data_IF_072155180312
#
_entry.id   IF_072155180312
#
_cell.length_a   1.000
_cell.length_b   1.000
_cell.length_c   1.000
_cell.angle_alpha   90.00
_cell.angle_beta   90.00
_cell.angle_gamma   90.00
#
_symmetry.space_group_name_H-M   'P 1'
#
loop_
_entity.id
_entity.type
_entity.pdbx_description
1 polymer ?
#
# COMPACT_ATOMS: atom_id res chain seq x y z
N UNK A 1 -29.24 -4.99 -8.08
CA UNK A 1 -29.37 -6.51 -7.52
C UNK A 1 -28.28 -7.04 -7.20
N UNK A 2 -27.74 -8.58 -7.37
CA UNK A 2 -26.59 -9.64 -6.57
C UNK A 2 -25.36 -8.78 -7.57
N UNK A 3 -25.51 -8.77 -8.71
CA UNK A 3 -24.30 -7.97 -9.40
C UNK A 3 -23.43 -7.07 -8.59
N UNK A 4 -24.19 -6.42 -8.10
CA UNK A 4 -23.38 -4.76 -7.63
C UNK A 4 -22.55 -5.86 -6.03
N UNK A 5 -22.71 -6.66 -5.53
CA UNK A 5 -21.92 -6.97 -4.34
C UNK A 5 -21.11 -8.33 -4.89
N UNK A 6 -21.40 -8.72 -6.41
CA UNK A 6 -20.21 -9.42 -6.67
C UNK A 6 -19.02 -9.47 -6.85
N UNK A 7 -18.26 -9.37 -5.78
CA UNK A 7 -16.83 -8.42 -6.03
C UNK A 7 -16.02 -9.54 -6.65
N UNK A 8 -16.11 -10.37 -7.24
CA UNK A 8 -15.61 -11.31 -7.68
C UNK A 8 -15.68 -10.91 -9.21
N UNK A 9 -16.82 -10.98 -9.54
CA UNK A 9 -17.02 -10.28 -10.85
C UNK A 9 -16.57 -9.21 -10.94
N UNK A 10 -16.92 -8.04 -10.13
CA UNK A 10 -16.22 -7.01 -10.70
C UNK A 10 -14.63 -6.90 -10.77
N UNK A 11 -14.12 -7.51 -10.14
CA UNK A 11 -12.44 -7.31 -10.14
C UNK A 11 -11.93 -8.21 -11.11
N UNK A 12 -13.08 -9.28 -11.42
CA UNK A 12 -12.57 -9.51 -12.89
C UNK A 12 -12.97 -8.72 -14.14
N UNK A 13 -13.98 -7.28 -14.01
CA UNK A 13 -13.86 -6.78 -15.05
C UNK A 13 -13.29 -5.56 -14.97
N UNK A 14 -12.41 -5.21 -13.82
CA UNK A 14 -11.57 -4.51 -13.87
C UNK A 14 -9.82 -4.77 -14.67
N UNK A 15 -9.93 -6.28 -13.76
CA UNK A 15 -9.06 -6.96 -14.88
C UNK A 15 -8.79 -6.29 -16.07
N UNK A 16 -9.90 -7.07 -16.74
CA UNK A 16 -10.10 -6.98 -18.27
C UNK A 16 -9.86 -5.73 -18.65
N UNK A 17 -10.23 -4.37 -17.62
CA UNK A 17 -9.62 -3.23 -18.34
C UNK A 17 -8.37 -2.44 -18.44
N UNK A 18 -7.71 -3.07 -17.02
CA UNK A 18 -6.47 -3.16 -17.44
C UNK A 18 -5.91 -4.01 -18.10
N UNK A 19 -6.41 -5.39 -18.78
CA UNK A 19 -5.65 -5.98 -19.89
C UNK A 19 -5.91 -5.21 -21.23
N UNK A 20 -6.55 -4.36 -21.45
CA UNK A 20 -7.27 -3.70 -22.29
C UNK A 20 -6.49 -2.10 -22.81
N UNK A 21 -5.71 -1.90 -21.56
CA UNK A 21 -4.63 -0.72 -21.46
C UNK A 21 -5.63 0.46 -21.16
N UNK A 22 -6.85 0.67 -20.62
CA UNK A 22 -8.09 1.35 -19.57
C UNK A 22 -7.50 1.68 -18.40
N UNK A 23 -6.60 2.12 -17.92
CA UNK A 23 -6.55 2.53 -16.66
C UNK A 23 -6.99 3.26 -16.12
N UNK A 24 -7.43 4.53 -16.54
CA UNK A 24 -7.91 5.05 -15.85
C UNK A 24 -9.74 4.42 -15.52
N UNK A 25 -10.44 4.18 -16.43
CA UNK A 25 -11.37 3.73 -16.27
C UNK A 25 -11.63 1.69 -15.08
N UNK A 26 -10.27 1.64 -15.29
CA UNK A 26 -10.08 0.60 -14.46
C UNK A 26 -9.94 1.00 -12.92
N UNK A 27 -8.94 2.29 -12.64
CA UNK A 27 -9.60 2.78 -11.32
C UNK A 27 -10.16 3.40 -10.95
N UNK A 28 -11.27 4.13 -11.83
CA UNK A 28 -12.80 4.09 -11.37
C UNK A 28 -13.60 3.16 -10.83
N UNK A 29 -13.99 2.06 -11.80
CA UNK A 29 -14.30 1.32 -11.79
C UNK A 29 -14.25 0.42 -10.19
N UNK A 30 -12.65 0.23 -9.87
CA UNK A 30 -12.25 -0.44 -8.87
C UNK A 30 -12.60 0.41 -7.84
N UNK A 31 -12.58 1.85 -7.58
CA UNK A 31 -13.26 2.93 -6.20
C UNK A 31 -14.84 2.30 -6.42
N UNK A 32 -14.81 2.48 -7.39
CA UNK A 32 -16.67 2.43 -7.63
C UNK A 32 -16.96 1.35 -6.58
N UNK A 33 -16.12 0.10 -6.70
CA UNK A 33 -16.67 -1.20 -6.16
C UNK A 33 -16.44 -0.92 -4.70
N UNK A 34 -15.53 -0.50 -4.54
CA UNK A 34 -14.78 0.16 -3.04
C UNK A 34 -15.57 0.74 -1.96
N UNK A 35 -16.59 2.21 -2.86
CA UNK A 35 -17.21 2.54 -2.29
C UNK A 35 -18.70 1.63 -2.04
N UNK A 36 -18.88 1.02 -2.98
CA UNK A 36 -20.39 -0.21 -2.93
C UNK A 36 -19.80 -0.29 -1.70
N UNK A 37 -18.47 -1.53 -1.45
CA UNK A 37 -18.40 -2.67 -0.09
C UNK A 37 -18.29 -1.83 1.30
N UNK A 38 -17.79 -0.34 1.22
CA UNK A 38 -17.93 0.70 2.19
C UNK A 38 -18.88 0.51 2.71
N UNK A 39 -20.08 0.78 1.78
CA UNK A 39 -21.54 1.17 2.31
C UNK A 39 -22.28 0.00 2.80
N UNK A 40 -21.30 -1.43 2.98
CA UNK A 40 -21.99 -2.50 3.50
C UNK A 40 -21.49 -2.95 4.59
N UNK A 41 -20.09 -2.33 5.32
CA UNK A 41 -19.30 -2.21 6.46
C UNK A 41 -20.01 -1.27 7.69
N UNK A 42 -20.47 -2.00 8.87
CA UNK A 42 -20.89 -0.72 9.80
C UNK A 42 -20.00 0.02 10.11
N UNK A 43 -20.26 1.72 10.59
CA UNK A 43 -19.63 2.39 10.48
C UNK A 43 -18.61 2.65 11.92
N UNK A 44 -18.70 1.83 13.06
CA UNK A 44 -18.37 2.02 14.27
C UNK A 44 -17.54 0.60 14.40
N UNK A 45 -17.89 -0.65 13.74
CA UNK A 45 -16.83 -1.81 13.55
C UNK A 45 -16.46 -2.21 12.22
N UNK A 46 -15.59 -3.05 12.27
CA UNK A 46 -14.90 -3.08 10.56
C UNK A 46 -15.15 -4.98 11.06
N UNK A 47 -16.44 -5.20 10.28
CA UNK A 47 -16.11 -6.39 10.36
C UNK A 47 -15.05 -6.87 9.52
N UNK A 48 -14.69 -7.99 10.16
CA UNK A 48 -13.47 -8.98 9.69
C UNK A 48 -13.41 -10.09 8.40
N UNK A 49 -13.31 -9.78 7.24
CA UNK A 49 -13.68 -10.25 6.14
C UNK A 49 -12.80 -11.78 5.96
N UNK A 50 -13.56 -12.78 5.90
CA UNK A 50 -13.01 -14.66 5.84
C UNK A 50 -12.20 -14.18 4.44
N UNK A 51 -10.76 -14.79 4.82
CA UNK A 51 -9.98 -14.88 3.44
C UNK A 51 -10.29 -15.97 2.48
N UNK A 52 -10.70 -17.40 3.17
CA UNK A 52 -11.36 -18.16 2.62
C UNK A 52 -12.24 -18.26 1.28
N UNK A 53 -13.44 -17.19 1.59
CA UNK A 53 -14.73 -16.96 1.25
C UNK A 53 -14.01 -15.99 -0.19
N UNK A 54 -14.22 -16.68 -1.42
CA UNK A 54 -13.60 -15.89 -2.75
C UNK A 54 -14.72 -14.53 -2.49
N UNK A 55 -15.52 -14.19 -2.86
CA UNK A 55 -16.24 -12.88 -2.64
C UNK A 55 -15.56 -11.77 -1.92
N UNK A 56 -15.22 -12.41 -0.15
CA UNK A 56 -14.32 -11.59 0.76
C UNK A 56 -12.98 -11.45 0.36
N UNK A 57 -12.64 -12.12 -0.29
CA UNK A 57 -10.90 -11.70 -0.83
C UNK A 57 -11.36 -11.21 -1.62
N UNK A 58 -12.05 -10.95 -2.93
CA UNK A 58 -11.89 -10.24 -4.04
C UNK A 58 -12.49 -8.92 -3.49
N UNK A 59 -13.10 -8.47 -2.39
CA UNK A 59 -13.82 -7.68 -1.55
C UNK A 59 -11.88 -6.96 -1.28
N UNK A 60 -11.52 -7.63 -0.28
CA UNK A 60 -10.49 -7.06 0.16
C UNK A 60 -9.47 -6.80 -0.85
N UNK A 61 -9.03 -7.16 -1.68
CA UNK A 61 -8.66 -6.78 -3.21
C UNK A 61 -8.95 -5.83 -3.64
N UNK A 62 -10.15 -5.27 -4.02
CA UNK A 62 -10.50 -3.86 -3.90
C UNK A 62 -10.24 -3.11 -3.35
N UNK A 63 -10.36 -3.34 -2.03
CA UNK A 63 -9.93 -2.44 -1.12
C UNK A 63 -8.16 -2.02 -1.38
N UNK A 64 -7.42 -2.93 -1.38
CA UNK A 64 -5.98 -3.00 -1.45
C UNK A 64 -5.67 -2.42 -2.84
N UNK A 65 -6.35 -3.08 -4.35
CA UNK A 65 -5.88 -2.13 -5.25
C UNK A 65 -6.58 -0.71 -5.38
N UNK A 66 -7.08 -0.04 -4.44
CA UNK A 66 -7.94 1.09 -4.96
C UNK A 66 -6.75 1.81 -4.15
N UNK A 67 -6.07 1.96 -3.06
CA UNK A 67 -5.69 2.09 -1.97
C UNK A 67 -4.25 2.25 -2.80
N UNK A 68 -3.53 1.40 -3.74
CA UNK A 68 -2.56 1.79 -4.07
C UNK A 68 -2.89 2.66 -5.42
N UNK A 69 -4.02 2.58 -6.42
CA UNK A 69 -4.11 3.43 -7.05
C UNK A 69 -4.36 4.88 -6.60
N UNK A 70 -4.71 5.27 -5.32
CA UNK A 70 -4.61 6.57 -4.80
C UNK A 70 -3.51 6.84 -4.22
N UNK A 71 -2.80 6.03 -3.88
CA UNK A 71 -1.13 5.98 -3.32
C UNK A 71 -0.40 6.78 -5.05
N UNK A 72 -0.77 6.45 -5.95
CA UNK A 72 0.12 6.36 -7.37
C UNK A 72 -0.09 7.70 -7.67
N UNK A 73 -1.68 8.43 -7.21
CA UNK A 73 -2.12 9.58 -8.27
C UNK A 73 -1.78 10.78 -7.05
N UNK A 74 -0.93 10.07 -6.06
CA UNK A 74 -0.55 11.36 -4.91
C UNK A 74 -1.86 11.34 -3.60
N UNK A 75 -3.14 10.69 -3.97
CA UNK A 75 -4.04 10.71 -2.69
C UNK A 75 -3.79 10.42 -1.38
N UNK A 76 -2.96 10.61 -0.81
CA UNK A 76 -2.13 10.08 0.41
C UNK A 76 -3.42 9.90 1.44
N UNK A 77 -4.29 10.35 1.57
CA UNK A 77 -5.32 10.56 2.68
C UNK A 77 -6.51 9.60 2.33
N UNK A 78 -6.61 9.14 1.28
CA UNK A 78 -7.54 8.48 1.19
C UNK A 78 -6.68 7.09 1.04
N UNK A 79 -5.38 6.74 0.60
CA UNK A 79 -4.69 5.53 1.07
C UNK A 79 -4.64 5.21 2.07
N UNK A 80 -4.48 6.28 2.53
CA UNK A 80 -4.04 6.04 4.38
C UNK A 80 -5.69 5.23 4.50
N UNK A 81 -6.73 6.03 4.63
CA UNK A 81 -7.96 5.50 4.84
C UNK A 81 -8.41 4.32 4.24
N UNK A 82 -8.13 3.77 3.43
CA UNK A 82 -8.65 2.69 2.41
C UNK A 82 -7.47 1.21 3.08
N UNK A 83 -5.98 1.79 3.77
CA UNK A 83 -5.29 0.55 3.83
C UNK A 83 -5.28 0.52 5.74
N UNK A 84 -5.70 1.73 6.33
CA UNK A 84 -6.41 1.38 7.54
C UNK A 84 -7.89 0.21 7.82
N UNK A 85 -8.61 0.29 7.06
CA UNK A 85 -10.10 -0.17 6.88
C UNK A 85 -9.33 -1.41 6.41
N UNK A 86 -8.57 -1.79 5.52
CA UNK A 86 -8.18 -3.13 4.61
C UNK A 86 -7.57 -3.82 6.36
N UNK A 87 -6.29 -3.43 6.78
CA UNK A 87 -6.50 -4.12 8.51
C UNK A 87 -7.47 -4.43 9.09
N UNK A 88 -8.44 -3.45 9.40
CA UNK A 88 -9.39 -4.26 10.11
C UNK A 88 -9.91 -4.98 9.72
N UNK A 89 -10.29 -5.04 7.60
CA UNK A 89 -11.06 -6.48 7.41
C UNK A 89 -10.01 -7.15 7.41
N UNK A 90 -8.50 -7.49 7.86
CA UNK A 90 -7.65 -8.17 6.92
C UNK A 90 -6.94 -8.45 8.49
N UNK A 91 -7.16 -8.97 9.32
CA UNK A 91 -5.98 -9.27 10.55
C UNK A 91 -4.66 -9.67 9.85
N UNK A 92 -4.81 -10.84 9.39
CA UNK A 92 -3.58 -11.50 8.48
C UNK A 92 -2.76 -10.99 8.17
N UNK A 93 -2.89 -9.46 7.02
CA UNK A 93 -2.54 -8.48 6.20
C UNK A 93 -1.99 -9.51 5.28
N UNK A 94 -2.94 -10.01 4.75
CA UNK A 94 -3.18 -11.29 3.21
C UNK A 94 -1.78 -10.49 2.11
N UNK A 95 -2.22 -8.80 1.89
CA UNK A 95 -1.19 -8.23 1.20
C UNK A 95 -0.27 -7.54 1.91
N UNK A 96 0.11 -7.84 2.65
CA UNK A 96 1.42 -6.96 3.52
C UNK A 96 1.52 -5.46 3.37
N UNK A 97 0.10 -5.11 3.33
CA UNK A 97 -0.37 -3.74 3.46
C UNK A 97 0.50 -2.61 4.27
N UNK A 98 1.22 -3.29 5.50
CA UNK A 98 1.64 -2.50 6.21
C UNK A 98 2.56 -1.43 5.95
N UNK A 99 3.42 -1.83 4.78
CA UNK A 99 4.57 -1.44 4.13
C UNK A 99 4.44 -0.57 3.16
N UNK A 100 3.33 -0.18 2.35
CA UNK A 100 2.46 0.71 2.15
C UNK A 100 1.80 1.77 3.36
N UNK A 101 1.40 1.27 4.27
CA UNK A 101 0.07 2.38 5.15
C UNK A 101 1.38 3.19 5.71
N UNK A 102 3.08 2.40 6.07
CA UNK A 102 3.79 3.21 6.77
C UNK A 102 4.65 3.92 5.70
N UNK A 103 4.88 4.00 4.69
CA UNK A 103 5.12 4.58 3.69
C UNK A 103 4.39 5.89 3.78
N UNK A 104 3.06 6.23 3.49
CA UNK A 104 1.90 6.88 3.49
C UNK A 104 2.07 7.64 4.71
N UNK A 105 2.05 7.26 6.03
CA UNK A 105 2.51 7.74 7.27
C UNK A 105 3.80 9.12 7.14
N UNK A 106 5.05 7.92 6.63
CA UNK A 106 6.38 8.71 6.70
C UNK A 106 5.88 10.01 5.59
N UNK A 107 5.73 9.90 4.80
CA UNK A 107 4.95 11.07 3.73
C UNK A 107 4.42 12.46 4.23
N UNK A 108 3.40 11.89 5.31
CA UNK A 108 2.33 12.83 5.80
C UNK A 108 2.85 13.08 7.10
N UNK A 109 3.87 12.84 7.54
CA UNK A 109 4.55 12.88 9.08
C UNK A 109 3.61 12.67 9.99
N UNK A 110 2.53 11.88 10.03
CA UNK A 110 1.65 10.65 10.75
C UNK A 110 2.59 9.82 11.69
N UNK A 111 3.32 10.58 12.57
CA UNK A 111 4.63 10.11 13.43
C UNK A 111 3.88 9.04 14.66
N UNK A 112 2.72 9.20 15.28
CA UNK A 112 2.34 8.56 16.21
C UNK A 112 1.57 7.00 15.67
N UNK A 113 1.38 7.47 14.20
CA UNK A 113 0.93 6.12 14.05
C UNK A 113 1.44 5.68 13.17
N UNK A 114 2.50 6.34 12.41
CA UNK A 114 3.76 5.33 12.12
C UNK A 114 4.74 4.45 13.46
N UNK A 115 4.74 4.85 14.23
CA UNK A 115 5.66 4.35 15.38
C UNK A 115 4.52 3.61 15.88
N UNK A 116 3.22 3.23 15.60
CA UNK A 116 2.47 2.08 16.28
C UNK A 116 2.81 0.92 15.12
N UNK A 117 2.57 1.80 14.30
CA UNK A 117 2.89 0.71 13.05
C UNK A 117 4.23 -0.21 12.82
N UNK A 118 5.05 0.22 13.14
CA UNK A 118 6.54 -0.17 12.97
C UNK A 118 6.28 -1.35 13.77
N UNK A 119 5.82 -1.50 15.00
CA UNK A 119 6.13 -2.87 15.71
C UNK A 119 5.81 -4.33 15.39
N UNK A 120 4.98 -3.69 14.19
CA UNK A 120 4.46 -4.70 12.98
C UNK A 120 5.11 -5.09 11.67
N UNK A 121 6.08 -3.91 11.40
CA UNK A 121 7.15 -4.01 10.70
C UNK A 121 8.19 -5.19 10.72
N UNK A 122 8.51 -5.81 9.14
CA UNK A 122 9.54 -6.86 9.52
C UNK A 122 11.03 -6.53 8.97
N UNK A 123 12.25 -6.53 9.32
CA UNK A 123 12.95 -6.55 9.12
C UNK A 123 13.55 -7.47 7.82
N UNK A 124 12.93 -8.20 7.64
CA UNK A 124 13.12 -9.52 6.40
C UNK A 124 12.65 -8.68 5.37
N UNK A 125 11.91 -7.87 5.30
CA UNK A 125 11.21 -7.15 4.36
C UNK A 125 12.35 -5.84 3.89
N UNK A 126 12.96 -5.69 2.37
CA UNK A 126 13.54 -5.06 2.14
C UNK A 126 13.15 -3.39 2.03
N UNK A 127 11.48 -3.21 1.86
CA UNK A 127 10.42 -1.90 1.97
C UNK A 127 10.31 -1.63 3.16
N UNK A 128 10.32 -2.62 4.08
CA UNK A 128 9.94 -1.90 5.35
C UNK A 128 11.80 -1.21 5.99
N UNK A 129 12.98 -1.74 5.48
CA UNK A 129 14.18 -1.21 5.96
C UNK A 129 14.14 -0.17 5.06
N UNK A 130 13.77 -0.11 3.95
CA UNK A 130 14.04 1.52 3.35
C UNK A 130 12.92 2.40 3.95
N UNK A 131 12.13 2.17 4.07
CA UNK A 131 10.93 2.84 4.71
C UNK A 131 11.42 3.68 5.73
N UNK A 132 11.81 2.67 7.18
CA UNK A 132 12.73 3.45 8.41
C UNK A 132 13.45 4.26 8.46
N UNK A 133 15.12 3.82 6.84
CA UNK A 133 15.68 5.14 6.59
C UNK A 133 15.22 6.35 6.53
N UNK A 134 14.25 5.75 5.49
CA UNK A 134 13.55 7.27 5.02
C UNK A 134 12.78 8.07 6.47
N UNK A 135 12.35 7.06 7.08
CA UNK A 135 11.61 7.55 8.13
C UNK A 135 12.26 8.76 9.18
N UNK A 136 13.42 7.74 9.95
CA UNK A 136 14.76 8.35 10.29
C UNK A 136 15.48 9.35 10.03
N UNK A 137 15.66 9.97 8.36
CA UNK A 137 16.10 10.80 8.22
C UNK A 137 15.17 12.13 7.80
N UNK A 138 13.57 11.80 7.69
CA UNK A 138 13.03 13.02 7.82
C UNK A 138 12.87 13.36 9.16
N UNK A 139 13.16 12.31 10.28
CA UNK A 139 12.93 13.02 11.61
C UNK A 139 13.97 13.58 12.11
N UNK A 140 15.36 13.10 11.78
CA UNK A 140 16.79 13.54 12.25
C UNK A 140 17.75 14.67 11.34
N UNK A 141 17.36 14.51 9.97
CA UNK A 141 18.42 15.00 9.05
C UNK A 141 19.15 14.04 8.41
N UNK A 142 19.46 12.74 9.37
CA UNK A 142 20.90 11.85 9.37
C UNK A 142 20.06 10.70 8.87
N UNK A 143 20.92 9.99 8.22
CA UNK A 143 21.02 8.72 7.31
C UNK A 143 21.78 7.75 8.95
N UNK A 144 20.73 6.35 9.31
CA UNK A 144 20.78 5.55 9.77
C UNK A 144 21.89 4.62 9.66
N UNK A 145 23.16 4.84 10.04
CA UNK A 145 23.64 3.64 9.49
C UNK A 145 23.97 2.29 9.68
N UNK A 146 22.73 2.01 11.11
CA UNK A 146 22.64 0.57 10.96
C UNK A 146 21.69 0.30 10.47
N UNK A 147 20.60 0.76 9.93
CA UNK A 147 20.15 -0.02 8.86
C UNK A 147 20.35 0.16 7.70
N UNK A 148 20.95 1.13 7.39
CA UNK A 148 22.00 1.29 5.91
C UNK A 148 22.52 0.07 6.06
N UNK A 149 23.31 -0.37 6.62
CA UNK A 149 24.19 -1.42 7.16
C UNK A 149 23.65 -2.87 6.67
N UNK A 150 22.50 -2.57 7.65
CA UNK A 150 21.36 -3.82 7.47
C UNK A 150 20.71 -3.83 5.61
N UNK A 151 20.46 -3.14 5.14
CA UNK A 151 20.06 -3.08 3.81
C UNK A 151 21.29 -3.28 3.20
N UNK A 152 22.53 -3.21 3.25
CA UNK A 152 23.42 -3.77 2.12
C UNK A 152 23.88 -5.60 2.48
N UNK A 153 23.67 -5.75 3.81
CA UNK A 153 23.72 -7.22 4.27
C UNK A 153 22.70 -8.30 3.45
N UNK A 154 21.86 -7.42 3.98
CA UNK A 154 20.26 -8.05 3.92
C UNK A 154 19.86 -8.39 2.52
N UNK A 155 19.87 -6.82 2.10
CA UNK A 155 18.74 -6.58 0.59
C UNK A 155 19.58 -5.43 0.01
N UNK A 156 20.34 -6.05 -0.58
CA UNK A 156 21.45 -5.54 -1.52
C UNK A 156 20.97 -4.94 -2.68
N UNK A 157 19.78 -5.52 -3.07
CA UNK A 157 19.23 -5.22 -4.44
C UNK A 157 18.69 -3.40 -3.93
N UNK A 158 18.17 -3.35 -2.81
CA UNK A 158 17.71 -2.03 -2.51
C UNK A 158 18.51 -0.97 -1.91
N UNK A 159 19.69 -1.51 -1.76
CA UNK A 159 20.64 -0.75 -1.65
C UNK A 159 21.35 -0.21 -2.59
N UNK A 160 22.04 -1.56 -3.70
CA UNK A 160 22.62 -0.72 -4.71
C UNK A 160 21.88 -0.11 -5.12
N UNK A 161 20.20 0.41 -5.79
CA UNK A 161 19.50 1.56 -5.82
C UNK A 161 19.84 2.43 -5.62
N UNK A 162 19.73 2.18 -3.67
CA UNK A 162 19.72 4.16 -3.24
C UNK A 162 21.03 4.65 -3.54
N UNK A 163 22.32 3.63 -3.75
CA UNK A 163 23.40 4.31 -4.02
C UNK A 163 23.84 4.45 -5.14
N UNK A 164 22.90 4.09 -6.33
CA UNK A 164 23.02 4.30 -7.33
C UNK A 164 22.84 6.21 -7.54
N UNK A 165 23.98 6.65 -7.39
CA UNK A 165 24.07 8.63 -7.32
C UNK A 165 23.99 8.64 -8.40
N UNK A 166 24.27 8.01 -9.43
CA UNK A 166 24.55 8.51 -11.17
C UNK A 166 23.09 7.71 -11.88
N UNK A 167 22.09 7.59 -11.08
CA UNK A 167 20.67 7.28 -11.51
C UNK A 167 20.55 8.65 -12.11
N UNK A 168 20.08 8.86 -13.45
CA UNK A 168 19.88 10.20 -14.45
C UNK A 168 19.01 11.02 -13.89
N UNK A 169 18.19 10.34 -13.20
CA UNK A 169 17.43 11.60 -12.57
C UNK A 169 16.89 11.22 -11.15
N UNK A 170 16.69 11.54 -10.44
CA UNK A 170 16.42 11.46 -8.86
C UNK A 170 14.72 11.49 -8.77
N UNK A 171 14.46 12.06 -9.65
CA UNK A 171 12.81 12.28 -9.30
C UNK A 171 12.34 11.12 -9.92
N UNK A 172 12.69 10.35 -11.13
CA UNK A 172 12.15 9.42 -11.69
C UNK A 172 12.66 7.84 -10.64
N UNK A 173 13.74 8.32 -10.14
CA UNK A 173 14.39 6.92 -8.83
C UNK A 173 12.91 7.11 -7.84
N UNK A 174 12.43 8.20 -7.04
CA UNK A 174 11.65 8.60 -6.53
C UNK A 174 10.19 8.23 -6.85
N UNK A 175 9.80 8.45 -8.02
CA UNK A 175 8.62 8.04 -8.80
C UNK A 175 8.72 6.45 -8.59
N UNK A 176 9.72 5.67 -9.17
CA UNK A 176 9.76 4.25 -8.95
C UNK A 176 9.75 3.68 -7.61
N UNK A 177 10.34 4.09 -6.36
CA UNK A 177 9.77 3.84 -5.11
C UNK A 177 9.01 4.35 -4.81
N UNK A 178 7.62 5.40 -5.31
CA UNK A 178 6.70 5.32 -4.51
C UNK A 178 5.04 5.14 -5.66
N UNK A 179 5.40 4.80 -6.54
CA UNK A 179 4.48 4.43 -8.10
C UNK A 179 4.46 3.13 -8.23
N UNK A 180 5.81 2.19 -8.24
CA UNK A 180 5.93 1.00 -8.68
C UNK A 180 5.84 0.09 -7.60
N UNK A 181 5.72 0.38 -6.50
CA UNK A 181 5.70 -0.73 -4.89
C UNK A 181 4.94 -0.54 -4.44
N UNK A 182 3.52 -1.58 -4.58
CA UNK A 182 2.99 -1.37 -3.31
C UNK A 182 3.44 -1.60 -1.80
#
# INVERSE_FOLDING_TARGET
>A
GSGKYNFVERTAAVERLVREGRYVEACEARYDAFVDLAALLPDEEALPLRWEHPNSRAALSIIYGSAVDHFRIGDLEMSMAQLELLLECDNEDHFESVNLLAMCYVACDEWDAYDDLTLYLSDKSGDAVVTRLWAAFRRSGRVDEQLLALLRSRHRAYYDELRAEEHPDDDAFRRDISSDRP
#
